data_IF_903895327156
#
_entry.id   IF_903895327156
#
_cell.length_a   1.000
_cell.length_b   1.000
_cell.length_c   1.000
_cell.angle_alpha   90.00
_cell.angle_beta   90.00
_cell.angle_gamma   90.00
#
_symmetry.space_group_name_H-M   'P 1'
#
loop_
_entity.id
_entity.type
_entity.pdbx_description
1 polymer ?
#
# COMPACT_ATOMS: atom_id res chain seq x y z
N UNK A 1 -3.92 14.51 2.51
CA UNK A 1 -2.74 14.61 1.39
C UNK A 1 -2.78 15.50 0.28
N UNK A 2 -2.21 16.29 -0.01
CA UNK A 2 -2.41 17.11 -1.32
C UNK A 2 -0.85 17.02 -1.70
N UNK A 3 -0.88 17.28 -3.53
CA UNK A 3 0.02 16.99 -4.29
C UNK A 3 -0.45 18.28 -5.32
N UNK A 4 0.40 18.33 -6.07
CA UNK A 4 0.46 19.26 -7.18
C UNK A 4 0.66 19.05 -8.45
N UNK A 5 1.49 17.99 -8.70
CA UNK A 5 2.49 17.56 -9.90
C UNK A 5 2.34 15.95 -9.15
N UNK A 6 1.77 15.14 -10.39
CA UNK A 6 2.51 13.56 -10.19
C UNK A 6 0.85 12.45 -10.14
N UNK A 7 1.01 11.32 -10.43
CA UNK A 7 0.06 10.62 -9.61
C UNK A 7 -0.04 9.97 -8.45
N UNK A 8 -1.58 10.17 -7.84
CA UNK A 8 -1.54 9.52 -6.77
C UNK A 8 -2.30 8.37 -7.11
N UNK A 9 -1.69 7.18 -6.17
CA UNK A 9 -2.22 5.33 -5.55
C UNK A 9 -2.38 5.28 -4.46
N UNK A 10 -3.99 4.98 -4.40
CA UNK A 10 -4.42 4.98 -3.18
C UNK A 10 -4.92 3.33 -2.48
N UNK A 11 -4.02 2.03 -2.24
CA UNK A 11 -4.10 1.02 -2.19
C UNK A 11 -4.93 0.55 -0.98
N UNK A 12 -6.24 0.49 -0.74
CA UNK A 12 -7.33 0.46 0.54
C UNK A 12 -7.83 -1.11 0.88
N UNK A 13 -7.47 -1.74 1.96
CA UNK A 13 -8.07 -3.22 2.36
C UNK A 13 -10.12 -2.48 1.58
N UNK A 14 -10.30 -3.58 1.11
CA UNK A 14 -11.43 -4.28 0.44
C UNK A 14 -12.65 -4.06 1.60
N UNK A 15 -12.38 -4.49 2.39
CA UNK A 15 -13.12 -4.71 3.40
C UNK A 15 -13.15 -3.87 4.94
N UNK A 16 -12.33 -2.63 4.99
CA UNK A 16 -12.53 -1.71 6.15
C UNK A 16 -13.31 -1.02 5.61
N UNK A 17 -13.30 -0.13 7.00
CA UNK A 17 -14.64 0.88 6.81
C UNK A 17 -13.64 2.04 6.97
N UNK A 18 -14.03 3.42 5.79
CA UNK A 18 -13.70 4.57 5.64
C UNK A 18 -14.22 5.17 4.86
N UNK A 19 -13.84 6.72 4.90
CA UNK A 19 -14.30 7.36 4.24
C UNK A 19 -13.67 8.53 3.54
N UNK A 20 -13.65 8.27 1.84
CA UNK A 20 -12.66 9.00 1.20
C UNK A 20 -13.59 9.95 0.31
N UNK A 21 -12.23 11.08 0.77
CA UNK A 21 -12.48 12.41 -0.20
C UNK A 21 -11.27 12.43 -1.01
N UNK A 22 -11.46 12.07 -2.56
CA UNK A 22 -10.66 12.63 -3.04
C UNK A 22 -10.81 13.84 -4.22
N UNK A 23 -9.91 14.50 -5.03
CA UNK A 23 -10.32 16.32 -5.91
C UNK A 23 -9.26 16.30 -6.35
N UNK A 24 -9.59 16.33 -8.10
CA UNK A 24 -8.43 16.30 -8.86
C UNK A 24 -9.14 17.65 -9.79
N UNK A 25 -8.51 18.87 -10.43
CA UNK A 25 -8.36 19.88 -10.94
C UNK A 25 -8.10 18.97 -12.42
N UNK A 26 -6.60 18.98 -12.92
CA UNK A 26 -6.59 18.81 -14.05
C UNK A 26 -6.23 17.14 -14.04
N UNK A 27 -7.11 16.39 -14.24
CA UNK A 27 -7.07 14.71 -14.64
C UNK A 27 -7.93 13.99 -13.91
N UNK A 28 -7.54 12.55 -13.89
CA UNK A 28 -9.25 11.75 -14.14
C UNK A 28 -9.44 11.16 -12.89
N UNK A 29 -10.29 10.83 -11.86
CA UNK A 29 -10.05 9.72 -10.55
C UNK A 29 -11.09 8.58 -11.15
N UNK A 30 -9.95 7.43 -10.39
CA UNK A 30 -10.60 5.90 -10.82
C UNK A 30 -10.71 5.34 -9.99
N UNK A 31 -12.16 4.82 -9.40
CA UNK A 31 -11.69 3.87 -8.26
C UNK A 31 -12.56 2.57 -8.80
N UNK A 32 -11.94 1.16 -7.98
CA UNK A 32 -11.98 0.29 -8.16
C UNK A 32 -13.66 -0.17 -7.15
N UNK A 33 -13.42 0.50 -6.02
CA UNK A 33 -14.73 0.57 -5.16
C UNK A 33 -15.94 1.15 -5.96
N UNK A 34 -17.02 0.33 -6.12
CA UNK A 34 -18.45 0.55 -6.67
C UNK A 34 -19.47 1.49 -5.30
N UNK A 35 -18.93 1.68 -4.33
CA UNK A 35 -19.53 2.33 -3.15
C UNK A 35 -19.15 3.52 -3.51
N UNK A 36 -17.68 3.45 -3.98
CA UNK A 36 -17.46 5.49 -4.22
C UNK A 36 -18.02 6.03 -5.04
N UNK A 37 -18.67 7.46 -5.09
CA UNK A 37 -19.20 8.12 -6.11
C UNK A 37 -18.14 8.83 -6.85
N UNK A 38 -18.00 8.38 -7.99
CA UNK A 38 -16.81 8.99 -8.77
C UNK A 38 -17.50 9.97 -10.04
N UNK A 39 -17.09 11.30 -9.47
CA UNK A 39 -17.30 12.76 -10.55
C UNK A 39 -16.48 13.08 -11.26
N UNK A 40 -16.19 12.87 -12.58
CA UNK A 40 -15.22 13.50 -13.91
C UNK A 40 -16.15 14.33 -14.21
N UNK A 41 -15.74 15.87 -13.72
CA UNK A 41 -15.91 16.76 -14.30
C UNK A 41 -15.08 17.45 -15.40
N UNK A 42 -15.49 18.26 -16.69
CA UNK A 42 -14.81 19.07 -17.61
C UNK A 42 -13.45 19.53 -17.13
N UNK A 43 -13.30 19.99 -16.19
CA UNK A 43 -12.01 21.06 -15.32
C UNK A 43 -11.59 20.16 -14.03
N UNK A 44 -12.41 19.41 -13.13
CA UNK A 44 -12.05 19.05 -12.20
C UNK A 44 -12.68 17.36 -11.94
N UNK A 45 -12.55 16.58 -11.61
CA UNK A 45 -12.66 14.94 -10.86
C UNK A 45 -12.53 14.70 -9.49
N UNK A 46 -13.54 14.32 -9.03
CA UNK A 46 -14.34 14.35 -7.86
C UNK A 46 -14.28 12.78 -7.12
N UNK A 47 -14.23 12.45 -6.52
CA UNK A 47 -14.38 11.14 -5.70
C UNK A 47 -14.63 11.14 -3.92
N UNK A 48 -16.06 10.89 -3.72
CA UNK A 48 -16.31 10.98 -2.30
C UNK A 48 -16.83 9.04 -2.07
N UNK A 49 -16.81 8.78 -0.88
CA UNK A 49 -17.94 7.70 -0.82
C UNK A 49 -17.26 7.20 0.75
N UNK A 50 -17.94 6.05 1.17
CA UNK A 50 -17.72 5.42 2.45
C UNK A 50 -17.81 4.01 2.01
N UNK A 51 -17.14 3.44 2.62
CA UNK A 51 -16.75 1.91 2.61
C UNK A 51 -17.05 1.35 3.93
N UNK A 52 -17.74 0.24 4.23
CA UNK A 52 -17.39 -1.03 5.30
C UNK A 52 -18.64 -0.04 6.79
N UNK A 53 -19.10 0.94 6.92
CA UNK A 53 -19.70 1.80 7.68
C UNK A 53 -19.63 2.88 7.87
N UNK A 54 -18.78 3.25 7.61
CA UNK A 54 -18.01 5.36 7.94
C UNK A 54 -16.65 4.70 8.98
N UNK A 55 -15.97 5.12 8.63
CA UNK A 55 -14.75 5.30 9.48
C UNK A 55 -13.51 6.32 9.24
N UNK A 56 -12.72 6.51 9.85
CA UNK A 56 -11.61 7.79 9.64
C UNK A 56 -11.90 8.23 7.84
N UNK A 57 -11.96 9.19 8.06
CA UNK A 57 -11.96 10.50 6.66
C UNK A 57 -10.45 10.81 6.00
N UNK A 58 -10.43 10.13 4.92
CA UNK A 58 -9.03 10.85 3.85
C UNK A 58 -9.45 11.58 3.15
N UNK A 59 -8.77 12.68 3.49
CA UNK A 59 -8.91 13.57 2.26
C UNK A 59 -7.78 13.48 1.14
N UNK A 60 -8.09 13.79 -0.16
CA UNK A 60 -7.02 14.22 -0.92
C UNK A 60 -7.34 14.91 -1.65
N UNK A 61 -6.14 15.76 -2.19
CA UNK A 61 -6.44 16.51 -3.27
C UNK A 61 -4.87 16.71 -4.34
N UNK A 62 -5.12 16.68 -5.74
CA UNK A 62 -4.63 16.27 -6.94
C UNK A 62 -5.00 17.82 -7.48
N UNK A 63 -3.52 18.37 -7.91
CA UNK A 63 -3.79 20.01 -8.90
C UNK A 63 -3.58 19.54 -10.74
N UNK A 64 -2.59 18.81 -10.52
CA UNK A 64 -2.15 17.94 -11.84
C UNK A 64 -1.87 16.51 -11.52
N UNK A 65 -2.67 15.95 -12.86
CA UNK A 65 -2.14 14.02 -12.64
C UNK A 65 -3.51 13.12 -12.13
N UNK A 66 -3.60 11.94 -12.09
CA UNK A 66 -4.60 11.11 -11.95
C UNK A 66 -4.81 10.70 -10.41
N UNK A 67 -5.95 10.14 -10.09
CA UNK A 67 -6.03 9.50 -8.80
C UNK A 67 -6.59 8.03 -8.70
N UNK A 68 -5.50 7.27 -8.62
CA UNK A 68 -6.58 5.72 -8.57
C UNK A 68 -6.41 4.90 -7.27
N UNK A 69 -7.43 5.08 -7.33
CA UNK A 69 -8.27 4.28 -5.86
C UNK A 69 -8.09 2.89 -6.08
N UNK A 70 -7.30 1.66 -5.25
CA UNK A 70 -7.66 0.74 -5.38
C UNK A 70 -8.15 -0.47 -4.23
N UNK A 71 -8.99 -1.16 -4.71
CA UNK A 71 -9.35 -2.25 -3.66
C UNK A 71 -7.99 -3.21 -3.34
N UNK A 72 -6.83 -2.91 -2.92
CA UNK A 72 -5.89 -3.55 -2.00
C UNK A 72 -6.90 -4.98 -1.38
N UNK A 73 -6.04 -6.19 -1.31
CA UNK A 73 -6.18 -6.74 0.21
C UNK A 73 -5.09 -6.03 0.74
N UNK A 74 -5.00 -4.92 1.86
CA UNK A 74 -4.97 -5.15 2.74
C UNK A 74 -5.23 -6.60 3.80
N UNK A 75 -4.50 -7.57 3.54
CA UNK A 75 -3.70 -8.79 4.31
C UNK A 75 -3.20 -7.07 5.02
N UNK A 76 -4.33 -6.62 6.12
CA UNK A 76 -3.75 -6.24 7.42
C UNK A 76 -2.63 -7.54 7.98
N UNK A 77 -1.65 -7.23 8.00
CA UNK A 77 -0.17 -7.80 8.72
C UNK A 77 -1.06 -7.13 9.76
N UNK A 78 -1.32 -7.73 10.83
CA UNK A 78 -0.41 -7.53 11.79
C UNK A 78 0.77 -8.13 11.71
N UNK A 79 1.27 -6.77 11.65
CA UNK A 79 3.20 -6.82 11.35
C UNK A 79 3.61 -8.11 11.73
N UNK A 80 3.78 -9.36 10.46
CA UNK A 80 3.98 -10.34 10.71
C UNK A 80 5.11 -10.67 11.97
N UNK A 81 4.61 -11.02 12.92
CA UNK A 81 5.47 -10.76 14.32
C UNK A 81 7.11 -11.72 13.63
N UNK A 82 8.07 -10.19 13.39
CA UNK A 82 9.24 -10.92 12.80
C UNK A 82 9.66 -12.07 13.73
N UNK A 83 9.61 -12.99 13.27
CA UNK A 83 10.21 -14.22 13.44
C UNK A 83 10.93 -13.82 14.70
N UNK A 84 10.89 -14.20 15.90
CA UNK A 84 11.70 -13.55 17.02
C UNK A 84 13.21 -13.68 16.61
N UNK A 85 14.46 -12.96 16.59
CA UNK A 85 15.08 -13.09 15.91
C UNK A 85 15.97 -14.38 16.47
N UNK A 86 15.92 -15.54 15.94
CA UNK A 86 16.23 -16.81 16.30
C UNK A 86 17.56 -16.55 17.00
N UNK A 87 17.73 -16.58 18.36
CA UNK A 87 18.70 -16.26 19.12
C UNK A 87 20.17 -16.53 18.75
N UNK A 88 20.83 -15.90 17.91
CA UNK A 88 22.49 -16.33 17.31
C UNK A 88 22.51 -18.07 18.15
N UNK A 89 22.59 -18.47 17.76
CA UNK A 89 22.93 -19.79 18.84
C UNK A 89 24.50 -19.74 19.27
N UNK A 90 24.21 -19.68 20.85
CA UNK A 90 25.92 -19.64 21.01
C UNK A 90 26.92 -20.18 20.28
N UNK A 91 27.79 -20.11 19.95
CA UNK A 91 28.75 -20.88 19.23
C UNK A 91 29.30 -22.10 20.20
N UNK A 92 28.63 -23.18 19.88
CA UNK A 92 28.60 -24.37 20.38
C UNK A 92 29.43 -24.88 19.11
N UNK A 93 30.88 -24.72 19.07
CA UNK A 93 32.28 -25.73 19.36
C UNK A 93 32.73 -25.79 17.84
N UNK A 94 33.68 -25.22 16.97
CA UNK A 94 34.51 -25.98 16.28
C UNK A 94 34.10 -27.38 16.01
N UNK A 95 33.58 -28.05 15.02
CA UNK A 95 34.32 -29.56 14.64
C UNK A 95 35.49 -29.49 13.81
N UNK A 96 36.79 -29.76 14.81
CA UNK A 96 37.85 -29.94 13.94
C UNK A 96 38.21 -30.47 12.25
N UNK A 97 38.91 -30.06 11.71
CA UNK A 97 39.20 -30.69 10.35
C UNK A 97 38.97 -32.05 10.58
N UNK A 98 38.94 -32.31 8.78
CA UNK A 98 39.76 -32.72 7.93
C UNK A 98 39.17 -33.22 6.43
N UNK A 99 39.84 -33.79 5.69
CA UNK A 99 39.96 -32.34 4.13
C UNK A 99 39.39 -33.44 3.08
N UNK A 100 39.25 -32.47 2.16
CA UNK A 100 38.86 -32.90 0.80
C UNK A 100 39.93 -32.28 -0.15
N UNK A 101 41.04 -33.10 -0.95
CA UNK A 101 41.31 -32.87 -1.78
C UNK A 101 40.89 -32.88 -3.48
N UNK A 102 41.79 -33.06 -4.41
CA UNK A 102 43.07 -32.13 -5.02
C UNK A 102 42.80 -31.57 -6.12
N UNK A 103 43.71 -30.70 -6.02
CA UNK A 103 44.29 -30.57 -7.84
C UNK A 103 45.76 -30.02 -8.09
N UNK A 104 46.02 -31.07 -8.53
CA UNK A 104 47.19 -30.66 -9.73
C UNK A 104 47.73 -29.41 -9.88
N UNK A 105 49.10 -29.58 -9.50
CA UNK A 105 50.16 -28.80 -10.60
C UNK A 105 51.44 -28.15 -10.37
#
# INVERSE_FOLDING_TARGET
VQNRKGDIEITLPAKAAFSLDARSREGEVNSDFSELKVDNGDHQAIATGTVGGGGPHLQVANEHGNIEIRKGSAVATTPPVPPPPSSPKPPKSLPKAKPEEPTDN
#
